data_IF_965553967216
#
_entry.id   IF_965553967216
#
_cell.length_a   1.000
_cell.length_b   1.000
_cell.length_c   1.000
_cell.angle_alpha   90.00
_cell.angle_beta   90.00
_cell.angle_gamma   90.00
#
_symmetry.space_group_name_H-M   'P 1'
#
loop_
_entity.id
_entity.type
_entity.pdbx_description
1 polymer ?
#
# COMPACT_ATOMS: atom_id res chain seq x y z
N UNK A 1 -0.87 -12.84 6.76
CA UNK A 1 -1.43 -11.43 6.98
C UNK A 1 -1.19 -10.52 7.89
N UNK A 2 -0.18 -9.14 7.70
CA UNK A 2 -0.35 -8.64 9.08
C UNK A 2 -1.32 -8.61 9.91
N UNK A 3 -1.52 -8.47 11.37
CA UNK A 3 -2.51 -7.65 12.31
C UNK A 3 -2.90 -6.67 11.98
N UNK A 4 -1.82 -5.53 11.75
CA UNK A 4 -2.24 -4.15 11.91
C UNK A 4 -3.00 -3.62 10.19
N UNK A 5 -2.62 -4.62 9.20
CA UNK A 5 -3.26 -4.62 7.84
C UNK A 5 -4.32 -5.35 8.01
N UNK A 6 -5.08 -6.16 8.47
CA UNK A 6 -6.06 -6.61 8.69
C UNK A 6 -6.99 -5.64 9.40
N UNK A 7 -6.32 -5.23 11.14
CA UNK A 7 -7.00 -3.57 11.82
C UNK A 7 -7.91 -2.51 11.06
N UNK A 8 -6.78 -2.89 9.66
CA UNK A 8 -6.88 -1.62 8.53
C UNK A 8 -8.19 -1.88 8.10
N UNK A 9 -8.18 -2.64 7.31
CA UNK A 9 -9.07 -3.80 6.31
C UNK A 9 -10.38 -3.85 7.44
N UNK A 10 -10.27 -4.15 8.44
CA UNK A 10 -11.38 -3.92 9.17
C UNK A 10 -12.50 -2.81 9.65
N UNK A 11 -11.28 -1.54 9.65
CA UNK A 11 -11.50 -0.17 9.84
C UNK A 11 -12.37 0.21 8.66
N UNK A 12 -11.67 -0.23 7.50
CA UNK A 12 -11.91 0.74 6.54
C UNK A 12 -12.87 0.21 5.22
N UNK A 13 -13.45 -1.27 5.67
CA UNK A 13 -14.82 -1.80 5.63
C UNK A 13 -15.70 -2.55 6.32
N UNK A 14 -15.64 -1.73 7.63
CA UNK A 14 -16.42 -1.72 9.06
C UNK A 14 -17.22 -2.92 9.00
N UNK A 15 -15.94 -3.75 9.08
CA UNK A 15 -15.72 -4.79 9.76
C UNK A 15 -15.80 -5.38 11.24
N UNK A 16 -16.57 -5.95 11.43
CA UNK A 16 -16.36 -7.03 13.07
C UNK A 16 -15.18 -7.98 12.84
N UNK A 17 -14.86 -8.45 13.61
CA UNK A 17 -13.83 -9.59 13.61
C UNK A 17 -14.24 -11.21 13.34
N UNK A 18 -15.75 -11.19 13.61
CA UNK A 18 -16.25 -12.07 13.06
C UNK A 18 -16.20 -12.28 11.79
N UNK A 19 -17.30 -11.59 11.18
CA UNK A 19 -17.20 -10.96 9.81
C UNK A 19 -15.88 -11.25 8.81
N UNK A 20 -14.46 -10.54 9.19
CA UNK A 20 -13.49 -10.74 8.84
C UNK A 20 -12.77 -12.32 8.55
N UNK A 21 -13.28 -12.76 9.95
CA UNK A 21 -12.80 -14.18 9.73
C UNK A 21 -13.99 -14.98 9.49
N UNK A 22 -14.86 -15.12 8.29
CA UNK A 22 -15.67 -15.56 7.95
C UNK A 22 -15.36 -15.97 6.83
N UNK A 23 -13.81 -15.58 6.05
CA UNK A 23 -13.90 -15.97 4.69
C UNK A 23 -14.76 -15.42 3.61
N UNK A 24 -15.77 -14.70 3.73
CA UNK A 24 -16.71 -14.75 2.59
C UNK A 24 -15.94 -13.38 1.95
N UNK A 25 -16.63 -12.89 0.60
CA UNK A 25 -16.12 -11.82 -0.04
C UNK A 25 -16.87 -10.73 0.36
N UNK A 26 -16.61 -9.60 0.79
CA UNK A 26 -17.29 -8.34 1.06
C UNK A 26 -17.68 -7.41 0.95
N UNK A 27 -18.94 -6.68 0.79
CA UNK A 27 -19.26 -5.39 -0.06
C UNK A 27 -19.57 -4.44 1.23
N UNK A 28 -19.44 -3.51 1.17
CA UNK A 28 -19.52 -2.52 2.54
C UNK A 28 -19.92 -0.98 1.75
N UNK A 29 -21.14 -0.20 1.93
CA UNK A 29 -21.28 0.92 1.97
C UNK A 29 -21.00 1.51 2.87
N UNK A 30 -20.32 2.67 2.92
CA UNK A 30 -19.79 3.95 3.85
C UNK A 30 -18.72 4.97 3.19
N UNK A 31 -19.04 5.92 3.67
CA UNK A 31 -18.36 6.97 3.06
C UNK A 31 -16.55 7.07 4.16
N UNK A 32 -15.79 7.32 3.68
CA UNK A 32 -14.68 6.81 4.24
C UNK A 32 -14.41 8.49 5.27
N UNK A 33 -13.61 7.99 6.02
CA UNK A 33 -12.83 8.81 7.00
C UNK A 33 -11.80 9.06 7.09
N UNK A 34 -11.03 10.07 7.66
CA UNK A 34 -9.35 10.65 7.89
C UNK A 34 -8.81 9.32 8.36
N UNK A 35 -9.23 7.99 8.78
CA UNK A 35 -8.66 6.88 9.32
C UNK A 35 -8.47 5.83 8.39
N UNK A 36 -9.10 5.88 6.94
CA UNK A 36 -9.27 5.31 6.11
C UNK A 36 -7.94 5.45 5.74
N UNK A 37 -7.40 3.83 4.77
CA UNK A 37 -5.97 3.64 3.88
C UNK A 37 -6.19 4.85 3.00
N UNK A 38 -5.53 5.44 2.70
CA UNK A 38 -5.31 6.94 1.70
C UNK A 38 -5.96 6.23 -0.19
N UNK A 39 -5.69 4.81 -0.23
CA UNK A 39 -6.04 4.15 -1.32
C UNK A 39 -7.91 3.95 -1.25
N UNK A 40 -7.99 3.88 0.06
CA UNK A 40 -9.59 3.78 0.03
C UNK A 40 -10.51 5.14 0.18
N UNK A 41 -9.51 5.86 0.30
CA UNK A 41 -10.48 7.29 0.28
C UNK A 41 -11.85 7.41 -0.94
N UNK A 42 -11.48 7.27 -1.75
CA UNK A 42 -11.44 7.10 -3.18
C UNK A 42 -13.68 6.59 -3.06
N UNK A 43 -14.15 7.11 -4.04
CA UNK A 43 -15.56 7.14 -4.73
C UNK A 43 -16.03 5.36 -4.31
N UNK A 44 -15.13 4.43 -5.02
CA UNK A 44 -15.21 3.38 -5.39
C UNK A 44 -13.66 3.06 -4.95
N UNK A 45 -13.35 1.20 -3.63
CA UNK A 45 -12.26 1.07 -3.73
C UNK A 45 -12.62 -0.41 -3.35
N UNK A 46 -11.06 -1.43 -3.91
CA UNK A 46 -11.39 -3.09 -4.18
C UNK A 46 -10.06 -3.02 -3.45
N UNK A 47 -10.10 -4.21 -2.43
CA UNK A 47 -8.53 -4.88 -2.18
C UNK A 47 -9.31 -6.04 -2.52
N UNK A 48 -8.12 -6.98 -3.17
CA UNK A 48 -7.79 -8.53 -2.99
C UNK A 48 -6.83 -8.75 -2.43
N UNK A 49 -7.30 -9.79 -1.37
CA UNK A 49 -5.99 -10.15 -0.55
C UNK A 49 -6.71 -11.40 -0.26
N UNK A 50 -5.88 -11.85 0.70
CA UNK A 50 -6.47 -13.91 1.02
C UNK A 50 -7.26 -14.08 0.52
N UNK A 51 -7.13 -14.56 -1.22
CA UNK A 51 -8.22 -14.97 -2.13
C UNK A 51 -9.67 -14.62 -2.13
N UNK A 52 -9.79 -13.06 -1.31
CA UNK A 52 -11.47 -12.55 -1.24
C UNK A 52 -10.84 -10.84 -1.76
N UNK A 53 -11.96 -10.40 -2.15
CA UNK A 53 -12.10 -9.62 -2.60
C UNK A 53 -13.18 -8.68 -1.36
N UNK A 54 -12.60 -7.29 -0.90
CA UNK A 54 -12.97 -6.27 -0.09
C UNK A 54 -13.63 -5.72 -1.26
N UNK A 55 -14.94 -4.71 -1.37
CA UNK A 55 -15.46 -3.67 -2.17
C UNK A 55 -15.82 -2.61 -1.09
N UNK A 56 -15.93 -1.27 -1.18
CA UNK A 56 -17.14 -0.26 -0.85
C UNK A 56 -16.98 0.72 -1.83
N UNK A 57 -17.72 1.29 -1.76
CA UNK A 57 -18.49 2.50 -2.09
C UNK A 57 -19.31 3.53 -1.42
N UNK A 58 -20.12 4.60 -1.07
CA UNK A 58 -20.82 4.88 -0.86
C UNK A 58 -22.35 5.00 -1.49
N UNK A 59 -21.87 4.58 -2.06
CA UNK A 59 -23.74 4.28 -3.26
C UNK A 59 -23.88 2.69 -3.06
N UNK A 60 -25.04 2.53 -2.39
CA UNK A 60 -25.78 1.50 -1.76
C UNK A 60 -25.91 0.57 -3.05
N UNK A 61 -26.51 1.27 -4.20
CA UNK A 61 -27.10 0.26 -5.15
C UNK A 61 -25.96 -0.06 -5.81
N UNK A 62 -24.80 0.38 -5.87
CA UNK A 62 -23.66 0.21 -6.65
C UNK A 62 -22.97 -1.26 -6.13
N UNK A 63 -23.29 -0.74 -4.42
CA UNK A 63 -22.58 -2.31 -3.24
C UNK A 63 -23.64 -3.24 -3.93
N UNK A 64 -24.96 -3.49 -4.13
CA UNK A 64 -25.78 -4.86 -3.73
C UNK A 64 -25.71 -5.32 -5.22
N UNK A 65 -25.55 -4.02 -5.99
CA UNK A 65 -25.13 -4.88 -7.42
C UNK A 65 -23.99 -6.00 -7.67
N UNK A 66 -22.70 -4.82 -6.72
CA UNK A 66 -21.25 -5.66 -7.18
C UNK A 66 -21.43 -7.20 -6.08
N UNK A 67 -21.98 -7.29 -4.93
CA UNK A 67 -22.55 -8.40 -4.43
C UNK A 67 -23.23 -9.39 -4.84
N UNK A 68 -24.31 -9.03 -5.31
CA UNK A 68 -24.88 -9.96 -6.25
C UNK A 68 -24.13 -11.05 -7.43
N UNK A 69 -23.38 -10.15 -8.08
CA UNK A 69 -22.60 -10.63 -9.10
C UNK A 69 -21.24 -11.41 -8.40
N UNK A 70 -20.42 -10.64 -7.39
CA UNK A 70 -19.16 -10.73 -7.01
C UNK A 70 -18.97 -11.82 -5.52
N UNK A 71 -20.18 -12.29 -5.15
CA UNK A 71 -20.42 -12.84 -3.51
C UNK A 71 -19.76 -14.01 -3.53
N UNK A 72 -19.76 -15.02 -4.55
CA UNK A 72 -18.80 -16.20 -4.34
C UNK A 72 -17.65 -16.04 -5.46
N UNK A 73 -17.09 -14.83 -5.79
CA UNK A 73 -16.04 -15.03 -6.95
C UNK A 73 -14.84 -15.07 -6.13
N UNK A 74 -14.30 -15.93 -6.64
CA UNK A 74 -12.91 -16.54 -5.99
C UNK A 74 -11.43 -15.09 -6.31
N UNK A 75 -11.37 -14.81 -5.51
CA UNK A 75 -10.25 -12.86 -5.14
C UNK A 75 -9.33 -13.98 -6.35
N UNK A 76 -8.58 -14.24 -6.21
CA UNK A 76 -7.08 -14.80 -6.73
C UNK A 76 -7.42 -14.52 -8.05
N UNK A 77 -8.34 -14.83 -8.87
CA UNK A 77 -8.62 -14.93 -10.73
C UNK A 77 -9.44 -13.10 -11.10
N UNK A 78 -9.48 -12.19 -9.54
CA UNK A 78 -10.08 -10.94 -9.77
C UNK A 78 -9.47 -10.22 -10.89
N UNK A 79 -8.15 -10.29 -10.79
CA UNK A 79 -7.49 -9.47 -11.94
C UNK A 79 -7.72 -9.66 -13.53
N UNK A 80 -8.27 -11.08 -13.78
CA UNK A 80 -8.14 -11.22 -15.63
C UNK A 80 -8.97 -10.18 -15.98
N UNK A 81 -8.10 -9.67 -17.13
CA UNK A 81 -8.76 -8.93 -17.82
C UNK A 81 -10.30 -8.75 -18.51
N UNK A 82 -10.71 -10.14 -18.44
CA UNK A 82 -12.65 -10.18 -18.64
C UNK A 82 -13.80 -9.73 -17.23
N UNK A 83 -13.05 -9.60 -16.36
CA UNK A 83 -13.42 -9.21 -14.54
C UNK A 83 -13.28 -7.46 -14.81
N UNK A 84 -12.00 -7.11 -15.28
CA UNK A 84 -11.54 -5.81 -15.10
C UNK A 84 -12.30 -5.10 -15.98
N UNK A 85 -12.58 -5.48 -17.20
CA UNK A 85 -13.65 -5.23 -18.12
C UNK A 85 -15.16 -4.92 -17.40
N UNK A 86 -15.50 -6.13 -16.96
CA UNK A 86 -17.09 -5.88 -16.24
C UNK A 86 -17.03 -5.20 -15.08
N UNK A 87 -16.10 -5.31 -14.21
CA UNK A 87 -16.41 -3.88 -12.88
C UNK A 87 -15.95 -2.43 -13.52
N UNK A 88 -15.31 -2.40 -14.80
CA UNK A 88 -15.30 -0.83 -15.77
C UNK A 88 -16.56 -0.77 -15.93
N UNK A 89 -17.40 -1.33 -16.41
CA UNK A 89 -18.75 -0.85 -17.05
C UNK A 89 -19.56 -1.16 -16.40
N UNK A 90 -19.24 -1.94 -14.85
CA UNK A 90 -20.96 -1.63 -13.44
C UNK A 90 -20.44 0.19 -13.00
N UNK A 91 -19.20 0.20 -12.52
CA UNK A 91 -18.79 1.64 -12.42
C UNK A 91 -19.16 2.48 -13.56
N UNK A 92 -19.19 2.45 -14.74
CA UNK A 92 -19.38 3.43 -15.57
C UNK A 92 -21.02 3.71 -15.43
N UNK A 93 -21.94 2.52 -14.90
CA UNK A 93 -23.48 2.97 -14.58
C UNK A 93 -23.52 4.00 -13.50
N UNK A 94 -22.36 4.24 -12.99
CA UNK A 94 -22.53 5.13 -11.57
C UNK A 94 -21.64 6.19 -11.59
N UNK A 95 -21.49 6.27 -12.83
CA UNK A 95 -20.23 7.74 -13.04
C UNK A 95 -18.90 7.57 -12.77
N UNK A 96 -18.27 6.27 -12.14
CA UNK A 96 -17.21 6.14 -11.76
C UNK A 96 -16.40 5.11 -12.69
N UNK A 97 -15.22 6.24 -13.27
CA UNK A 97 -13.76 5.38 -13.52
C UNK A 97 -12.81 5.02 -12.81
N UNK A 98 -12.46 4.08 -13.13
CA UNK A 98 -11.29 3.17 -12.65
C UNK A 98 -10.02 4.12 -12.77
N UNK A 99 -9.94 4.65 -11.82
CA UNK A 99 -8.51 5.82 -11.61
C UNK A 99 -7.17 4.90 -11.02
N UNK A 100 -6.83 3.68 -10.54
CA UNK A 100 -6.10 3.25 -10.24
C UNK A 100 -6.48 1.92 -10.41
N UNK A 101 -5.13 0.97 -10.54
CA UNK A 101 -5.16 -0.40 -10.49
C UNK A 101 -3.66 -0.93 -10.33
N UNK A 102 -3.15 -1.27 -9.02
CA UNK A 102 -1.88 -1.24 -9.07
C UNK A 102 -1.52 -2.14 -7.76
N UNK A 103 -0.63 -2.91 -7.82
CA UNK A 103 -0.10 -3.94 -6.36
C UNK A 103 -0.10 -3.12 -5.10
N UNK A 104 -1.02 -3.23 -4.10
CA UNK A 104 -0.51 -3.06 -2.71
C UNK A 104 0.19 -4.18 -1.86
N UNK A 105 1.52 -3.46 -1.70
CA UNK A 105 2.36 -4.03 -1.18
C UNK A 105 2.19 -4.29 0.57
N UNK A 106 2.13 -5.38 1.21
CA UNK A 106 2.36 -5.26 2.47
C UNK A 106 3.44 -5.95 3.31
N UNK A 107 4.25 -5.58 4.53
CA UNK A 107 5.16 -6.36 5.02
C UNK A 107 4.63 -7.93 5.59
N UNK A 108 5.60 -8.67 5.27
CA UNK A 108 4.90 -10.31 5.70
C UNK A 108 6.11 -10.58 6.86
N UNK A 109 6.96 -9.86 7.50
CA UNK A 109 8.07 -9.83 8.69
C UNK A 109 8.73 -10.92 8.51
N UNK A 110 9.62 -10.40 7.77
CA UNK A 110 10.87 -11.30 7.12
C UNK A 110 11.80 -11.31 8.76
N UNK A 111 12.68 -12.36 8.73
CA UNK A 111 13.71 -12.71 9.79
C UNK A 111 15.20 -11.19 9.14
N UNK A 112 15.31 -10.76 10.04
CA UNK A 112 16.20 -9.79 10.04
C UNK A 112 17.48 -10.10 9.40
N UNK A 113 17.86 -10.02 8.67
CA UNK A 113 19.57 -10.02 7.81
C UNK A 113 20.05 -9.12 8.03
N UNK A 114 21.65 -9.68 8.54
CA UNK A 114 22.32 -8.20 8.86
C UNK A 114 22.88 -7.59 7.11
N UNK A 115 22.21 -6.36 6.90
CA UNK A 115 22.86 -5.52 5.96
C UNK A 115 24.24 -5.03 6.39
N UNK A 116 24.88 -5.10 4.95
CA UNK A 116 26.24 -4.37 4.43
C UNK A 116 26.21 -3.19 4.41
N UNK A 117 25.43 -2.31 4.66
CA UNK A 117 25.09 -1.05 4.34
C UNK A 117 24.52 -0.41 6.02
N UNK A 118 25.36 0.48 6.12
CA UNK A 118 24.71 1.77 7.54
C UNK A 118 24.25 2.57 7.03
N UNK A 119 22.87 2.59 7.14
CA UNK A 119 22.13 3.41 7.05
C UNK A 119 21.90 5.05 8.20
N UNK A 120 21.75 6.42 7.60
CA UNK A 120 21.62 7.47 8.41
C UNK A 120 20.30 7.37 8.66
N UNK A 121 20.01 7.62 9.89
CA UNK A 121 18.48 7.93 10.10
C UNK A 121 17.80 9.13 9.79
N UNK A 122 16.84 9.33 9.50
CA UNK A 122 16.67 10.90 9.17
C UNK A 122 15.15 10.97 9.93
N UNK A 123 14.99 11.81 11.12
CA UNK A 123 13.90 12.17 11.52
C UNK A 123 13.13 13.58 11.29
N UNK A 124 11.94 13.26 11.58
CA UNK A 124 10.95 14.35 10.82
C UNK A 124 11.60 15.73 10.44
N UNK A 125 12.32 16.32 11.56
CA UNK A 125 12.33 17.72 11.47
C UNK A 125 13.57 17.70 9.97
N UNK A 126 13.96 16.83 10.04
CA UNK A 126 15.36 16.71 8.94
C UNK A 126 14.43 16.87 7.16
N UNK A 127 13.47 16.21 7.53
CA UNK A 127 13.04 15.68 6.28
C UNK A 127 12.87 16.59 5.04
N UNK A 128 12.44 17.72 5.33
CA UNK A 128 12.61 18.95 4.32
C UNK A 128 14.13 19.33 3.95
N UNK A 129 14.84 18.53 4.23
CA UNK A 129 16.54 18.93 3.89
C UNK A 129 16.71 18.06 2.06
N UNK A 130 15.36 17.28 2.19
CA UNK A 130 15.41 16.51 0.29
C UNK A 130 14.40 17.13 -0.17
N UNK A 131 13.63 17.95 -0.03
CA UNK A 131 12.74 18.75 -0.57
C UNK A 131 13.36 19.27 -2.33
N UNK A 132 12.69 19.04 -3.08
CA UNK A 132 13.40 19.35 -4.48
C UNK A 132 15.07 18.38 -4.67
N UNK A 133 15.14 17.33 -4.00
CA UNK A 133 15.86 16.58 -3.95
C UNK A 133 15.84 14.87 -4.31
N UNK A 134 14.41 14.36 -3.83
CA UNK A 134 14.17 13.41 -3.77
C UNK A 134 12.39 13.95 -4.53
N UNK A 135 11.58 12.81 -4.75
CA UNK A 135 10.87 12.64 -5.53
C UNK A 135 9.65 11.77 -4.11
N UNK A 136 10.13 10.53 -4.42
CA UNK A 136 8.87 9.90 -3.88
C UNK A 136 9.18 8.92 -2.44
N UNK A 137 10.20 9.29 -1.40
CA UNK A 137 10.21 9.05 -0.47
C UNK A 137 9.43 9.38 0.56
N UNK A 138 9.18 10.50 0.44
CA UNK A 138 8.49 11.53 1.23
C UNK A 138 7.50 12.04 0.88
N UNK A 139 5.75 12.92 1.26
CA UNK A 139 5.09 13.74 0.81
C UNK A 139 5.47 15.22 1.17
N UNK A 140 6.60 15.63 2.07
CA UNK A 140 6.93 16.81 2.45
C UNK A 140 5.78 18.08 2.85
N UNK A 141 4.89 16.91 3.76
CA UNK A 141 3.77 17.29 4.58
C UNK A 141 3.80 16.76 6.04
N UNK A 142 2.49 17.08 6.65
CA UNK A 142 2.34 16.35 7.99
C UNK A 142 2.20 15.28 8.32
N UNK A 143 1.97 14.30 7.00
CA UNK A 143 2.02 12.91 7.25
C UNK A 143 3.46 12.02 7.38
N UNK A 144 4.29 12.80 6.93
CA UNK A 144 5.49 12.17 6.97
C UNK A 144 6.17 11.69 8.36
N UNK A 145 7.07 10.48 8.29
CA UNK A 145 7.36 10.51 9.69
C UNK A 145 8.96 10.36 9.86
N UNK A 146 9.47 9.06 9.34
CA UNK A 146 10.87 9.18 9.38
C UNK A 146 11.36 8.56 8.26
N UNK A 147 12.80 8.61 7.98
CA UNK A 147 13.11 8.04 6.65
C UNK A 147 14.49 7.45 7.03
N UNK A 148 15.39 6.54 6.10
CA UNK A 148 16.85 6.36 6.07
C UNK A 148 17.27 6.48 4.85
N UNK A 149 18.89 6.53 4.85
CA UNK A 149 19.46 6.95 3.45
C UNK A 149 20.44 6.63 3.83
N UNK A 150 21.44 6.16 2.94
CA UNK A 150 22.83 6.04 2.30
C UNK A 150 23.59 6.85 1.24
N UNK A 151 24.27 6.87 1.95
CA UNK A 151 25.68 7.68 1.93
C UNK A 151 26.75 6.99 1.51
N UNK A 152 27.48 7.32 0.24
CA UNK A 152 28.98 6.72 -0.09
C UNK A 152 29.53 8.55 0.20
N UNK A 153 30.79 8.43 1.11
CA UNK A 153 30.82 9.99 1.54
C UNK A 153 29.79 10.85 1.63
N UNK A 154 30.16 12.20 0.52
CA UNK A 154 28.87 12.65 0.62
C UNK A 154 28.14 12.61 -0.60
N UNK A 155 27.97 11.43 -0.90
CA UNK A 155 27.31 11.49 -2.07
C UNK A 155 25.81 10.31 -1.54
N UNK A 156 24.66 11.37 -1.46
CA UNK A 156 23.19 10.71 -1.51
C UNK A 156 22.90 9.63 -2.44
N UNK A 157 23.47 7.99 -2.29
CA UNK A 157 23.26 6.37 -3.06
C UNK A 157 21.84 6.31 -3.10
N UNK A 158 20.79 6.42 -1.71
CA UNK A 158 19.27 5.75 -1.29
C UNK A 158 19.17 6.30 -0.53
N UNK A 159 17.76 6.86 -0.84
CA UNK A 159 16.62 7.11 0.06
C UNK A 159 15.30 6.25 0.34
N UNK A 160 14.94 6.13 1.67
CA UNK A 160 13.54 5.65 1.80
C UNK A 160 12.77 6.61 2.93
N UNK A 161 11.48 7.00 2.79
CA UNK A 161 10.96 7.21 3.97
C UNK A 161 9.40 7.10 4.27
N UNK A 162 9.07 7.36 4.87
CA UNK A 162 7.28 6.80 5.49
C UNK A 162 6.74 8.07 5.79
N UNK A 163 5.37 7.51 5.34
CA UNK A 163 4.15 8.77 5.99
C UNK A 163 2.96 7.94 6.08
N UNK A 164 2.07 8.51 6.69
CA UNK A 164 1.02 7.81 7.31
C UNK A 164 -0.19 7.65 6.64
N UNK A 165 -0.53 6.68 5.80
CA UNK A 165 -1.38 6.32 4.99
C UNK A 165 -3.10 6.21 5.52
N UNK A 166 -3.11 5.82 6.81
CA UNK A 166 -4.22 5.11 7.28
C UNK A 166 -4.02 5.26 8.71
N UNK A 167 -5.28 4.48 9.46
CA UNK A 167 -5.04 4.47 11.28
C UNK A 167 -3.64 3.67 11.41
N UNK A 168 -3.71 2.28 11.20
CA UNK A 168 -2.74 1.11 11.50
C UNK A 168 -1.34 1.09 10.19
N UNK A 169 -1.52 1.76 9.37
CA UNK A 169 -0.33 2.15 8.26
C UNK A 169 0.37 3.28 7.71
N UNK A 170 1.81 2.56 7.66
CA UNK A 170 2.62 3.98 6.47
C UNK A 170 2.83 3.46 5.27
N UNK A 171 2.81 4.47 4.53
CA UNK A 171 3.13 3.81 3.11
C UNK A 171 4.93 4.01 3.07
N UNK A 172 5.50 3.01 2.63
CA UNK A 172 7.19 3.44 2.33
C UNK A 172 7.46 4.42 1.19
N UNK A 173 8.15 5.30 0.76
CA UNK A 173 8.58 5.34 -0.55
C UNK A 173 10.06 4.97 -0.73
N UNK A 174 10.54 4.41 -1.90
CA UNK A 174 11.86 4.43 -2.27
C UNK A 174 12.88 5.41 -3.51
N UNK A 175 13.80 5.85 -3.42
CA UNK A 175 14.47 6.17 -4.61
C UNK A 175 15.89 5.75 -4.43
N UNK A 176 16.06 5.41 -5.45
CA UNK A 176 17.49 5.16 -5.76
C UNK A 176 18.24 6.64 -6.86
N UNK A 177 19.22 6.72 -6.13
CA UNK A 177 20.05 8.19 -6.76
C UNK A 177 21.57 7.59 -7.54
N UNK A 178 21.33 6.03 -7.74
CA UNK A 178 22.53 5.66 -8.66
C UNK A 178 22.54 3.78 -8.71
N UNK A 179 22.77 3.40 -9.74
CA UNK A 179 22.93 2.22 -10.36
C UNK A 179 23.78 1.29 -10.41
N UNK A 180 25.12 1.55 -9.82
CA UNK A 180 26.31 1.25 -9.67
C UNK A 180 26.05 -0.79 -9.16
N UNK A 181 26.85 -1.33 -9.80
CA UNK A 181 26.83 -2.73 -9.05
C UNK A 181 27.44 -2.82 -7.65
N UNK A 182 28.18 -2.19 -7.42
CA UNK A 182 28.63 -2.02 -5.93
C UNK A 182 27.76 -1.71 -4.33
N UNK A 183 26.30 -1.02 -5.39
CA UNK A 183 25.02 -0.43 -4.26
C UNK A 183 23.98 -1.54 -4.25
N UNK A 184 24.63 -3.26 -5.40
CA UNK A 184 23.28 -3.97 -5.20
C UNK A 184 22.86 -4.48 -4.09
N UNK A 185 21.16 -4.79 -4.18
CA UNK A 185 21.25 -5.14 -2.80
C UNK A 185 20.44 -4.23 -2.00
N UNK A 186 21.29 -2.59 -2.04
CA UNK A 186 20.78 -1.53 -1.41
C UNK A 186 18.93 -0.75 -0.97
N UNK A 187 19.05 -1.38 -2.19
CA UNK A 187 16.78 -0.80 -2.09
C UNK A 187 16.08 -1.48 -0.86
N UNK A 188 16.58 -3.11 -1.12
CA UNK A 188 16.11 -4.31 -0.59
C UNK A 188 16.65 -4.22 0.85
N UNK A 189 17.33 -3.59 0.83
CA UNK A 189 17.89 -3.21 2.77
C UNK A 189 17.40 -2.57 2.80
N UNK A 190 17.42 -1.24 2.32
CA UNK A 190 16.77 -0.65 3.14
C UNK A 190 15.55 -0.42 3.05
N UNK A 191 14.68 -1.10 2.72
CA UNK A 191 13.36 -1.35 2.72
C UNK A 191 12.52 -1.87 3.72
N UNK A 192 13.57 -3.36 4.16
CA UNK A 192 13.71 -3.89 5.07
C UNK A 192 14.34 -3.16 6.48
N UNK A 193 15.26 -2.68 6.65
CA UNK A 193 15.77 -1.73 7.72
C UNK A 193 14.77 -1.06 8.07
N UNK A 194 14.47 -0.39 7.34
CA UNK A 194 12.97 1.11 7.66
C UNK A 194 11.76 0.09 7.99
N UNK A 195 11.16 -0.70 7.65
CA UNK A 195 10.26 -1.86 7.69
C UNK A 195 10.09 -2.28 9.76
N UNK A 196 11.77 -2.66 10.06
CA UNK A 196 11.49 -3.08 11.20
C UNK A 196 11.57 -1.69 11.95
N UNK A 197 12.32 -0.75 11.71
CA UNK A 197 12.15 0.27 12.20
C UNK A 197 10.83 0.79 12.86
N UNK A 198 9.87 0.74 11.82
CA UNK A 198 8.54 0.74 11.66
C UNK A 198 7.73 0.31 12.95
N UNK A 199 8.09 -0.83 12.80
CA UNK A 199 7.24 -2.04 13.73
C UNK A 199 7.89 -1.97 14.86
N UNK A 200 9.07 -2.14 15.15
CA UNK A 200 9.88 -1.67 16.61
C UNK A 200 9.35 -1.22 17.55
N UNK A 201 9.33 0.28 17.06
CA UNK A 201 8.85 1.81 17.11
C UNK A 201 7.52 2.12 17.76
N UNK A 202 6.77 1.27 16.74
CA UNK A 202 5.23 1.40 16.67
C UNK A 202 4.57 0.92 16.58
N UNK A 203 4.12 -0.24 17.71
CA UNK A 203 3.73 -1.53 17.70
C UNK A 203 1.87 -1.89 16.65
N UNK A 204 1.08 -0.54 16.72
CA UNK A 204 -0.07 -0.63 16.11
C UNK A 204 0.01 -0.30 14.79
N UNK A 205 1.05 0.07 14.18
CA UNK A 205 1.59 0.62 12.87
C UNK A 205 2.40 -0.69 12.24
N UNK A 206 2.00 -0.58 11.08
CA UNK A 206 2.67 -1.65 9.86
C UNK A 206 3.17 -0.96 8.52
N UNK A 207 4.03 -1.40 8.00
CA UNK A 207 4.23 -0.59 6.60
C UNK A 207 3.47 -1.22 5.47
N UNK A 208 3.29 -0.67 4.68
CA UNK A 208 3.01 -0.85 3.38
C UNK A 208 3.68 -0.26 2.39
N UNK A 209 3.81 -0.23 0.55
CA UNK A 209 4.17 0.20 -0.38
C UNK A 209 3.40 -0.23 -1.59
N UNK A 210 3.37 1.05 -2.44
CA UNK A 210 2.27 0.96 -3.62
C UNK A 210 3.43 1.41 -5.01
N UNK A 211 2.89 0.86 -5.67
CA UNK A 211 3.77 0.69 -7.15
C UNK A 211 3.39 0.27 -8.22
N UNK A 212 3.45 0.68 -9.55
CA UNK A 212 2.47 0.32 -10.77
C UNK A 212 2.75 -1.12 -10.91
N UNK A 213 2.23 -2.27 -11.78
CA UNK A 213 2.64 -2.92 -12.39
C UNK A 213 3.57 -3.10 -13.53
N UNK A 214 3.70 -2.29 -14.07
CA UNK A 214 4.50 -1.96 -14.66
C UNK A 214 6.28 -2.16 -14.25
N UNK A 215 6.11 -1.53 -13.02
CA UNK A 215 7.46 -0.86 -12.03
C UNK A 215 8.14 -2.54 -11.61
N UNK A 216 8.30 -3.26 -12.43
CA UNK A 216 8.90 -4.84 -12.07
C UNK A 216 9.74 -4.69 -10.69
N UNK A 217 10.89 -3.96 -10.89
CA UNK A 217 11.75 -3.26 -10.12
C UNK A 217 11.86 -3.10 -8.98
N UNK A 218 10.53 -2.47 -8.85
CA UNK A 218 10.06 -1.99 -7.19
C UNK A 218 9.38 -3.22 -6.99
N UNK A 219 8.59 -3.59 -7.49
CA UNK A 219 7.61 -5.12 -6.76
C UNK A 219 8.63 -6.25 -6.65
N UNK A 220 10.13 -6.34 -7.69
CA UNK A 220 10.62 -7.46 -7.27
C UNK A 220 11.77 -6.98 -5.78
N UNK A 221 11.73 -5.66 -5.82
CA UNK A 221 12.96 -5.34 -4.33
C UNK A 221 11.86 -5.02 -3.20
N UNK A 222 10.44 -4.99 -3.24
CA UNK A 222 9.73 -4.90 -2.36
C UNK A 222 9.62 -6.59 -1.90
N UNK A 223 9.46 -7.30 -2.79
CA UNK A 223 8.93 -9.20 -2.62
C UNK A 223 10.33 -9.37 -1.92
N UNK A 224 11.56 -9.07 -1.97
CA UNK A 224 12.89 -9.47 -1.44
C UNK A 224 12.91 -8.80 0.37
N UNK A 225 12.48 -7.82 0.15
CA UNK A 225 12.57 -7.13 1.14
C UNK A 225 11.38 -8.09 2.67
N UNK A 226 10.55 -8.54 1.98
CA UNK A 226 9.56 -9.07 2.81
C UNK A 226 7.91 -8.45 2.73
N UNK A 227 7.85 -7.91 1.65
CA UNK A 227 6.60 -7.46 1.18
C UNK A 227 5.74 -8.52 0.62
N UNK A 228 4.61 -8.62 0.79
CA UNK A 228 3.11 -9.99 -0.11
C UNK A 228 2.75 -8.69 -0.64
N UNK A 229 2.31 -9.26 -2.09
CA UNK A 229 1.54 -8.60 -2.88
C UNK A 229 0.13 -8.29 -3.05
N UNK A 230 -0.51 -7.46 -2.65
CA UNK A 230 -2.44 -7.72 -2.46
C UNK A 230 -3.02 -6.77 -4.27
N UNK A 231 -3.81 -6.85 -4.42
CA UNK A 231 -4.36 -5.81 -5.49
C UNK A 231 -5.23 -5.22 -4.69
N UNK A 232 -5.11 -3.59 -5.67
CA UNK A 232 -6.24 -2.53 -4.96
C UNK A 232 -6.26 -2.10 -6.89
N UNK A 233 -7.70 -1.83 -6.57
CA UNK A 233 -8.38 -0.74 -7.68
C UNK A 233 -9.33 0.39 -6.42
N UNK A 234 -8.95 1.40 -7.62
CA UNK A 234 -9.80 2.67 -6.98
C UNK A 234 -10.25 2.98 -7.96
N UNK A 235 -11.89 3.90 -7.99
CA UNK A 235 -12.17 4.67 -8.77
C UNK A 235 -12.77 5.65 -8.65
N UNK A 236 -13.45 6.73 -9.28
CA UNK A 236 -13.69 8.21 -8.90
C UNK A 236 -14.52 8.47 -9.67
N UNK A 237 -15.22 9.12 -9.07
CA UNK A 237 -16.72 9.90 -9.73
C UNK A 237 -16.20 10.85 -11.16
N UNK A 238 -16.96 10.90 -12.53
CA UNK A 238 -16.31 11.85 -13.32
C UNK A 238 -16.84 13.06 -12.73
N UNK A 239 -16.46 14.42 -12.72
CA UNK A 239 -16.65 15.94 -11.99
C UNK A 239 -17.71 16.23 -13.94
#
# INVERSE_FOLDING_TARGET
MDINFIKQIMNDFSLSEDEFYSKNNVFTQNVPSEDFLFYNKSDFSLICTDNRVFMRSDNLKLIEKLEAIYKAYPGQWFSESANIRKISSILGEFDIEIDNFFPLMTYGHKNKETSKFNFVRIEKENINKFKGKSKMPFCFDESDRLGLAYYDSDRLIALAGTSKSGKYLWDIGLEKFSFDEKYRGIGTSLLEALSIIVIEENKDISPIMATQFSHTRSINTAIRAGFEMNLCITGKRNK
#
